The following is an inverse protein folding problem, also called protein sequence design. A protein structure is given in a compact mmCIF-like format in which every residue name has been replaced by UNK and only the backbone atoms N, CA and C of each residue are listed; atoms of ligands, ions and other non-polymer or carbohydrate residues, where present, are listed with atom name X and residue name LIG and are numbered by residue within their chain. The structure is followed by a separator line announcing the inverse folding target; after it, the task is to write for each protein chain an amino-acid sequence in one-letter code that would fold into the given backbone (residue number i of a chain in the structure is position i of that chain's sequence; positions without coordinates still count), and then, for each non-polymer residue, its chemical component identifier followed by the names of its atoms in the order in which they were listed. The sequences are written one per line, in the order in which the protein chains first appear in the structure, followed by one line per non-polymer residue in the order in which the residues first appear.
data_IF_047510036668
#
_entry.id   IF_047510036668
#
_cell.length_a   1.000
_cell.length_b   1.000
_cell.length_c   1.000
_cell.angle_alpha   90.00
_cell.angle_beta   90.00
_cell.angle_gamma   90.00
#
_symmetry.space_group_name_H-M   'P 1'
#
loop_
_entity.id
_entity.type
_entity.pdbx_description
1 polymer ?
#
# COMPACT_ATOMS: atom_id res chain seq x y z
N UNK A 1 25.51 53.06 -0.76
CA UNK A 1 23.96 52.72 -0.52
C UNK A 1 24.05 52.17 0.77
N UNK A 2 22.52 52.73 1.81
CA UNK A 2 22.89 52.13 3.18
C UNK A 2 21.79 51.39 3.82
N UNK A 3 22.34 50.01 3.28
CA UNK A 3 20.87 48.78 3.85
C UNK A 3 19.56 49.05 4.94
N UNK A 4 18.38 48.63 4.16
CA UNK A 4 17.56 48.70 5.37
C UNK A 4 16.77 47.35 5.38
N UNK A 5 16.88 47.40 7.48
CA UNK A 5 16.43 46.24 8.21
C UNK A 5 14.71 46.29 7.99
N UNK A 6 14.40 44.84 7.64
CA UNK A 6 12.83 44.28 7.25
C UNK A 6 12.61 43.61 8.86
N UNK A 7 12.05 44.66 9.63
CA UNK A 7 11.35 43.48 10.82
C UNK A 7 10.12 43.17 10.68
N UNK A 8 9.83 42.05 11.00
CA UNK A 8 8.43 41.67 10.66
C UNK A 8 7.69 41.87 11.81
N UNK A 9 6.62 42.36 11.77
CA UNK A 9 5.54 43.14 12.49
C UNK A 9 4.62 41.95 12.34
N UNK A 10 3.87 41.27 13.27
CA UNK A 10 2.50 40.90 13.20
C UNK A 10 1.26 41.55 13.58
N UNK A 11 0.78 41.81 12.44
CA UNK A 11 -0.79 42.60 12.04
C UNK A 11 -1.81 41.66 12.79
N UNK A 12 -2.23 42.46 13.69
CA UNK A 12 -3.46 42.18 14.30
C UNK A 12 -4.78 42.81 13.60
N UNK A 13 -5.83 42.25 12.63
CA UNK A 13 -6.94 42.76 12.14
C UNK A 13 -8.19 42.80 13.15
N UNK A 14 -8.34 44.33 13.33
CA UNK A 14 -9.62 45.20 13.82
C UNK A 14 -10.91 44.76 12.86
N UNK A 15 -11.76 44.15 12.87
CA UNK A 15 -12.99 44.73 12.23
C UNK A 15 -14.15 45.07 13.13
N UNK A 16 -14.02 46.15 13.14
CA UNK A 16 -15.33 46.90 13.92
C UNK A 16 -16.81 46.27 13.10
N UNK A 17 -17.96 46.28 14.14
CA UNK A 17 -18.95 45.81 13.76
C UNK A 17 -20.30 45.47 15.03
N UNK A 18 -20.64 47.12 15.17
CA UNK A 18 -21.49 47.10 16.17
C UNK A 18 -22.78 46.12 17.04
N UNK A 19 -22.63 46.55 18.40
CA UNK A 19 -23.89 45.86 19.31
C UNK A 19 -24.78 44.93 19.24
N UNK A 20 -25.46 44.27 19.76
CA UNK A 20 -26.64 44.05 20.28
C UNK A 20 -26.69 42.34 20.98
N UNK A 21 -27.07 42.52 22.62
CA UNK A 21 -27.64 41.46 23.32
C UNK A 21 -26.76 40.52 24.00
N UNK A 22 -26.25 41.02 25.53
CA UNK A 22 -25.62 40.06 26.03
C UNK A 22 -26.54 38.87 27.06
N UNK A 23 -26.10 37.90 27.40
CA UNK A 23 -26.65 36.77 27.75
C UNK A 23 -25.16 35.81 27.40
N UNK A 24 -24.85 35.23 29.09
CA UNK A 24 -23.65 34.41 29.03
C UNK A 24 -23.71 33.31 28.71
N UNK A 25 -22.55 32.88 27.97
CA UNK A 25 -22.78 31.56 27.61
C UNK A 25 -22.03 30.54 28.80
N UNK A 26 -22.76 29.13 28.73
CA UNK A 26 -22.46 28.41 30.47
C UNK A 26 -20.48 27.71 29.99
N UNK A 27 -19.99 28.36 31.24
CA UNK A 27 -18.69 28.23 31.32
C UNK A 27 -17.99 26.79 30.31
N UNK A 28 -17.06 26.57 29.16
CA UNK A 28 -16.31 25.22 28.99
C UNK A 28 -15.68 24.98 29.63
N UNK A 29 -16.37 23.72 30.19
CA UNK A 29 -14.79 22.55 30.75
C UNK A 29 -13.67 22.78 30.40
N UNK A 30 -12.30 23.04 31.24
CA UNK A 30 -11.09 22.66 30.94
C UNK A 30 -11.35 21.50 30.09
N UNK A 31 -10.48 21.40 29.14
CA UNK A 31 -10.47 20.07 28.02
C UNK A 31 -8.72 19.58 28.70
N UNK A 32 -8.21 18.70 29.21
CA UNK A 32 -6.71 18.48 29.74
C UNK A 32 -5.86 18.78 28.56
N UNK A 33 -4.95 19.33 29.42
CA UNK A 33 -3.60 19.54 27.74
C UNK A 33 -3.11 18.08 26.96
N UNK A 34 -3.67 18.30 25.82
CA UNK A 34 -3.38 17.18 25.21
C UNK A 34 -2.01 17.52 24.96
N UNK A 35 -0.66 16.28 25.32
CA UNK A 35 0.49 16.23 24.90
C UNK A 35 0.72 17.26 23.68
N UNK A 36 1.98 18.26 23.48
CA UNK A 36 2.04 19.08 22.56
C UNK A 36 1.41 18.19 20.98
N UNK A 37 1.23 18.34 20.08
CA UNK A 37 0.83 18.25 19.15
C UNK A 37 1.94 18.11 18.50
N UNK A 38 3.31 17.09 17.82
CA UNK A 38 4.12 17.30 16.98
C UNK A 38 3.94 17.94 15.66
N UNK A 39 4.07 18.94 15.29
CA UNK A 39 3.86 19.79 14.48
C UNK A 39 4.48 19.18 13.19
N UNK A 40 3.65 18.67 12.70
CA UNK A 40 3.87 17.69 11.53
C UNK A 40 4.23 19.28 10.19
N UNK A 41 5.77 19.38 9.51
CA UNK A 41 5.63 20.07 8.82
C UNK A 41 5.77 19.64 7.69
N UNK A 42 5.11 20.31 6.29
CA UNK A 42 4.81 19.22 5.48
C UNK A 42 6.15 18.33 5.19
N UNK A 43 6.24 17.03 4.82
CA UNK A 43 7.69 16.62 4.57
C UNK A 43 8.37 15.46 5.65
N UNK A 44 8.38 16.10 7.07
CA UNK A 44 8.22 15.82 7.83
C UNK A 44 7.96 14.20 8.64
N UNK A 45 6.66 13.81 8.17
CA UNK A 45 6.12 12.43 8.56
C UNK A 45 6.08 11.25 7.85
N UNK A 46 6.86 10.30 7.87
CA UNK A 46 6.32 9.50 7.06
C UNK A 46 4.86 8.95 6.60
N UNK A 47 4.49 9.07 5.74
CA UNK A 47 3.05 9.29 5.47
C UNK A 47 2.43 7.97 5.07
N UNK A 48 1.80 7.30 5.82
CA UNK A 48 1.43 5.82 5.59
C UNK A 48 0.02 5.82 5.71
N UNK A 49 -0.84 4.57 5.20
CA UNK A 49 -2.15 3.88 5.50
C UNK A 49 -2.53 4.26 6.38
N UNK A 50 -3.66 4.47 6.98
CA UNK A 50 -4.03 4.53 8.17
C UNK A 50 -5.71 3.93 8.49
N UNK A 51 -5.80 3.67 9.68
CA UNK A 51 -7.03 2.77 9.86
C UNK A 51 -8.40 3.43 9.85
N UNK A 52 -9.48 3.42 9.15
CA UNK A 52 -10.56 4.07 8.94
C UNK A 52 -11.60 3.81 10.17
N UNK A 53 -11.16 4.59 11.40
CA UNK A 53 -11.96 4.24 12.92
C UNK A 53 -13.77 4.87 12.38
N UNK A 54 -14.07 5.70 11.25
CA UNK A 54 -14.93 6.73 11.15
C UNK A 54 -16.19 5.22 10.37
N UNK A 55 -15.64 4.63 9.79
CA UNK A 55 -16.57 3.60 9.19
C UNK A 55 -15.94 2.40 9.66
N UNK A 56 -17.17 1.48 9.77
CA UNK A 56 -17.21 -0.22 9.99
C UNK A 56 -16.81 -0.68 8.92
N UNK A 57 -17.47 -0.42 7.79
CA UNK A 57 -16.76 -1.21 6.70
C UNK A 57 -15.59 -1.65 6.10
N UNK A 58 -14.68 -0.50 6.62
CA UNK A 58 -13.61 0.16 6.02
C UNK A 58 -12.41 -0.54 7.56
N UNK A 59 -12.95 -0.68 8.26
CA UNK A 59 -12.34 -1.63 10.18
C UNK A 59 -11.17 -2.80 9.14
N UNK A 60 -10.55 -2.99 10.35
CA UNK A 60 -9.38 -4.17 9.83
C UNK A 60 -9.13 -4.26 8.61
N UNK A 61 -8.29 -3.34 7.99
CA UNK A 61 -8.03 -3.38 6.43
C UNK A 61 -6.37 -2.99 7.23
N UNK A 62 -5.63 -3.86 7.76
CA UNK A 62 -4.37 -3.59 7.93
C UNK A 62 -3.74 -4.58 7.05
N UNK A 63 -4.16 -6.03 6.48
CA UNK A 63 -3.61 -6.49 5.80
C UNK A 63 -3.48 -5.43 4.67
N UNK A 64 -3.99 -4.95 4.07
CA UNK A 64 -4.38 -4.37 2.83
C UNK A 64 -3.00 -2.82 3.41
N UNK A 65 -3.42 -2.34 4.26
CA UNK A 65 -2.00 -1.38 4.08
C UNK A 65 -0.71 -2.26 4.39
N UNK A 66 -0.64 -3.19 5.38
CA UNK A 66 1.00 -3.99 5.14
C UNK A 66 1.23 -4.41 3.86
N UNK A 67 0.62 -4.54 2.90
CA UNK A 67 0.63 -5.45 1.47
C UNK A 67 1.11 -4.09 0.71
N UNK A 68 0.10 -2.93 0.59
CA UNK A 68 0.79 -1.38 -0.35
C UNK A 68 2.09 -0.87 0.38
N UNK A 69 1.93 -0.89 1.88
CA UNK A 69 3.69 -0.59 1.74
C UNK A 69 4.86 -1.66 1.64
N UNK A 70 4.59 -2.68 1.69
CA UNK A 70 5.09 -3.71 1.10
C UNK A 70 6.18 -3.33 0.59
N UNK A 71 4.66 -3.07 -1.49
CA UNK A 71 4.50 -3.14 -2.10
C UNK A 71 5.47 -2.10 -2.80
N UNK A 72 4.91 -0.79 -2.06
CA UNK A 72 6.00 0.72 -2.30
C UNK A 72 7.25 0.62 -1.91
N UNK A 73 7.70 -0.47 -0.75
CA UNK A 73 9.00 -0.08 -0.42
C UNK A 73 10.03 -0.76 -1.52
N UNK A 74 9.49 -1.49 -2.64
CA UNK A 74 9.95 -2.59 -3.71
C UNK A 74 9.57 -1.69 -4.89
N UNK A 75 8.37 -0.53 -5.01
CA UNK A 75 8.38 0.24 -6.54
C UNK A 75 9.32 0.83 -6.99
N UNK A 76 9.51 0.21 -8.05
CA UNK A 76 10.62 1.26 -9.07
C UNK A 76 10.12 1.57 -10.58
N UNK A 77 10.87 2.32 -11.12
CA UNK A 77 10.57 3.30 -12.38
C UNK A 77 9.90 1.79 -13.48
N UNK A 78 10.82 0.79 -13.19
CA UNK A 78 10.51 -0.56 -13.65
C UNK A 78 9.12 -1.26 -14.23
N UNK A 79 8.39 -1.09 -13.06
CA UNK A 79 7.09 -1.53 -13.08
C UNK A 79 6.17 -0.68 -13.71
N UNK A 80 6.70 0.01 -14.86
CA UNK A 80 6.15 1.17 -15.51
C UNK A 80 6.25 0.43 -17.20
N UNK A 81 7.59 -0.51 -17.99
CA UNK A 81 7.51 -0.70 -18.64
C UNK A 81 6.75 -1.02 -19.43
N UNK A 82 6.31 -0.68 -20.55
CA UNK A 82 5.02 -1.64 -21.11
C UNK A 82 3.89 -0.71 -21.30
N UNK A 83 3.61 -0.16 -19.88
CA UNK A 83 2.30 0.66 -19.75
C UNK A 83 1.93 1.69 -20.55
N UNK A 84 0.75 1.94 -21.19
CA UNK A 84 -0.12 2.87 -22.00
C UNK A 84 -0.67 3.72 -21.08
N UNK A 85 -0.90 3.72 -19.76
CA UNK A 85 -1.78 4.55 -19.00
C UNK A 85 -2.79 4.41 -19.15
N UNK A 86 -3.77 3.42 -20.21
CA UNK A 86 -4.90 2.87 -20.28
C UNK A 86 -5.26 1.56 -19.80
N UNK A 87 -4.70 1.01 -18.71
CA UNK A 87 -5.19 -0.25 -17.78
C UNK A 87 -6.43 -0.57 -16.85
N UNK A 88 -7.41 -0.97 -17.25
CA UNK A 88 -8.27 -0.88 -15.97
C UNK A 88 -8.11 -2.25 -15.31
N UNK A 89 -6.74 -2.77 -15.03
CA UNK A 89 -6.61 -4.03 -13.92
C UNK A 89 -6.27 -3.35 -13.02
N UNK A 90 -5.92 -4.58 -11.87
CA UNK A 90 -5.66 -4.30 -11.03
C UNK A 90 -4.27 -3.67 -10.76
N UNK A 91 -3.31 -4.21 -11.07
CA UNK A 91 -1.93 -4.13 -11.65
C UNK A 91 -1.78 -2.39 -11.75
N UNK A 92 -2.26 -1.68 -12.95
CA UNK A 92 -2.88 -0.54 -13.08
C UNK A 92 -3.22 0.25 -12.26
N UNK A 93 -4.55 -0.25 -11.72
CA UNK A 93 -4.66 0.93 -10.70
C UNK A 93 -3.61 0.74 -9.21
N UNK A 94 -2.85 -0.65 -8.97
CA UNK A 94 -1.89 0.05 -8.03
C UNK A 94 -0.58 0.69 -8.44
N UNK A 95 -0.54 0.83 -9.51
CA UNK A 95 0.61 1.71 -10.26
C UNK A 95 0.16 2.98 -10.28
N UNK A 96 -1.20 3.45 -10.40
CA UNK A 96 -1.98 5.22 -10.35
C UNK A 96 -2.04 5.35 -9.21
N UNK A 97 -2.38 4.59 -8.10
CA UNK A 97 -2.02 4.62 -6.61
C UNK A 97 -0.61 5.63 -6.22
N UNK A 98 0.55 4.38 -6.43
CA UNK A 98 1.97 4.89 -6.11
C UNK A 98 2.46 6.07 -7.10
N UNK A 99 1.91 5.87 -8.23
CA UNK A 99 2.41 7.07 -8.62
C UNK A 99 1.63 8.57 -8.35
N UNK A 100 0.33 8.54 -8.09
CA UNK A 100 -0.32 10.12 -7.09
C UNK A 100 0.27 10.05 -5.74
N UNK A 101 0.81 8.93 -5.08
CA UNK A 101 1.53 9.09 -3.72
C UNK A 101 2.39 9.97 -4.11
N UNK A 102 3.69 9.26 -5.04
CA UNK A 102 4.74 9.97 -5.58
C UNK A 102 4.89 11.62 -5.78
N UNK A 103 3.84 11.40 -6.62
CA UNK A 103 3.25 13.08 -7.00
C UNK A 103 3.02 13.79 -5.81
N UNK A 104 2.27 13.58 -4.98
CA UNK A 104 2.21 13.78 -3.55
C UNK A 104 3.72 14.23 -2.89
N UNK A 105 4.23 13.30 -2.71
CA UNK A 105 5.56 13.33 -1.85
C UNK A 105 6.64 14.42 -3.15
N UNK A 106 6.61 14.27 -4.25
CA UNK A 106 7.72 15.59 -4.58
C UNK A 106 6.78 17.00 -4.46
N UNK A 107 5.49 16.77 -4.65
CA UNK A 107 5.01 18.63 -5.15
C UNK A 107 4.44 18.88 -3.94
N UNK A 108 3.80 18.22 -2.96
CA UNK A 108 3.01 18.02 -1.74
C UNK A 108 1.95 18.98 -1.32
N UNK A 109 1.67 18.54 -3.06
CA UNK A 109 0.38 19.10 -3.59
C UNK A 109 -1.22 17.98 -3.10
N UNK A 110 -2.00 18.70 -2.58
CA UNK A 110 -3.38 17.75 -2.02
C UNK A 110 -3.01 16.77 -0.80
N UNK A 111 -3.95 16.49 -0.25
CA UNK A 111 -3.77 15.55 1.06
C UNK A 111 -3.55 14.28 0.54
N UNK A 112 -2.67 13.95 1.51
CA UNK A 112 -1.79 12.58 0.90
C UNK A 112 -2.74 11.05 2.04
N UNK A 113 -3.79 11.85 2.88
CA UNK A 113 -4.65 11.21 3.19
C UNK A 113 -5.83 10.60 2.46
N UNK A 114 -5.96 11.80 1.56
CA UNK A 114 -7.04 11.39 0.40
C UNK A 114 -6.91 10.44 -0.84
N UNK A 115 -5.49 10.80 -0.92
CA UNK A 115 -4.87 10.17 -2.06
C UNK A 115 -4.86 8.85 -1.34
N UNK A 116 -3.96 8.85 -0.36
CA UNK A 116 -4.12 6.73 0.24
C UNK A 116 -5.44 6.19 0.73
N UNK A 117 -6.61 6.97 0.90
CA UNK A 117 -7.87 6.64 1.33
C UNK A 117 -8.25 6.62 0.11
N UNK A 118 -8.09 6.75 -0.92
CA UNK A 118 -9.08 7.10 -2.57
C UNK A 118 -8.34 5.70 -3.16
N UNK A 119 -7.17 5.52 -3.36
CA UNK A 119 -6.33 4.51 -3.75
C UNK A 119 -6.46 2.68 -3.10
N UNK A 120 -6.85 3.13 -2.16
CA UNK A 120 -7.28 1.95 -1.01
C UNK A 120 -8.54 1.22 -1.14
N UNK A 121 -9.63 1.85 -1.47
CA UNK A 121 -10.95 2.07 -1.65
C UNK A 121 -11.16 1.27 -3.13
N UNK A 122 -10.35 2.01 -4.20
CA UNK A 122 -10.33 1.71 -5.34
C UNK A 122 -9.93 -0.02 -5.94
N UNK A 123 -8.78 0.03 -4.75
CA UNK A 123 -7.93 -1.32 -5.62
C UNK A 123 -9.43 -2.68 -4.52
N UNK A 124 -9.36 -2.38 -3.45
CA UNK A 124 -10.21 -2.89 -2.59
C UNK A 124 -11.36 -3.44 -3.28
N UNK A 125 -12.59 -2.22 -3.86
CA UNK A 125 -13.61 -2.53 -4.87
C UNK A 125 -12.89 -3.29 -6.33
N UNK A 126 -12.05 -2.89 -6.86
CA UNK A 126 -11.56 -4.28 -8.19
C UNK A 126 -11.12 -5.42 -7.58
N UNK A 127 -10.31 -5.25 -6.33
CA UNK A 127 -10.03 -6.86 -5.58
C UNK A 127 -11.22 -7.59 -5.20
N UNK A 128 -12.21 -6.86 -4.58
CA UNK A 128 -13.90 -7.96 -4.34
C UNK A 128 -14.68 -8.42 -5.51
N UNK A 129 -14.55 -7.13 -6.72
CA UNK A 129 -15.31 -7.56 -7.93
C UNK A 129 -14.57 -8.78 -8.43
N UNK A 130 -13.04 -8.66 -8.44
CA UNK A 130 -12.59 -9.89 -9.17
C UNK A 130 -12.70 -11.08 -8.43
N UNK A 131 -12.75 -11.17 -7.19
CA UNK A 131 -12.97 -12.37 -5.89
C UNK A 131 -13.75 -12.29 -5.02
N UNK A 132 -15.05 -11.82 -4.97
CA UNK A 132 -16.00 -12.08 -4.01
C UNK A 132 -15.84 -12.63 -3.04
N UNK A 133 -16.01 -12.30 -2.02
CA UNK A 133 -15.94 -13.06 -1.07
C UNK A 133 -14.50 -12.99 -0.22
N UNK A 134 -13.86 -12.91 -1.02
CA UNK A 134 -12.49 -12.52 -0.14
C UNK A 134 -11.78 -11.60 0.04
N UNK A 135 -12.79 -10.19 0.29
CA UNK A 135 -12.09 -9.41 1.24
C UNK A 135 -13.41 -8.81 1.76
N UNK A 136 -14.07 -9.49 2.68
CA UNK A 136 -15.21 -9.00 3.35
C UNK A 136 -15.01 -7.74 4.18
N UNK A 137 -15.78 -6.42 4.17
CA UNK A 137 -15.94 -5.68 4.18
C UNK A 137 -15.96 -5.93 6.06
N UNK A 138 -15.35 -4.61 6.70
CA UNK A 138 -14.98 -4.62 8.14
C UNK A 138 -14.35 -5.63 8.80
N UNK A 139 -14.10 -6.91 7.99
CA UNK A 139 -13.08 -7.80 8.52
C UNK A 139 -12.04 -8.31 8.00
N UNK A 140 -10.92 -8.53 8.38
CA UNK A 140 -9.78 -9.18 8.57
C UNK A 140 -9.60 -10.24 6.97
N UNK A 141 -8.18 -10.36 6.31
CA UNK A 141 -8.42 -11.27 4.88
C UNK A 141 -6.55 -11.42 4.81
N UNK A 142 -6.84 -11.95 4.31
CA UNK A 142 -5.04 -12.17 3.77
C UNK A 142 -4.64 -11.56 3.26
N UNK A 143 -3.66 -11.05 3.92
CA UNK A 143 -2.71 -9.66 3.21
C UNK A 143 -1.81 -11.02 1.64
N UNK A 144 -1.08 -11.94 2.16
CA UNK A 144 -0.49 -12.68 0.91
C UNK A 144 -1.66 -12.82 -0.44
N UNK A 145 -2.91 -13.21 -0.04
CA UNK A 145 -3.62 -13.34 -1.51
C UNK A 145 -3.84 -12.24 -1.84
N UNK A 146 -4.02 -11.52 -1.13
CA UNK A 146 -4.33 -9.51 -1.70
C UNK A 146 -2.84 -9.26 -2.67
N UNK A 147 -1.58 -9.53 -2.29
CA UNK A 147 -0.54 -9.25 -2.61
C UNK A 147 -0.47 -9.82 -4.46
N UNK A 148 -0.95 -11.43 -4.35
CA UNK A 148 -0.80 -12.20 -5.29
C UNK A 148 -1.86 -12.17 -6.32
N UNK A 149 -2.84 -11.70 -5.91
CA UNK A 149 -3.73 -11.02 -6.81
C UNK A 149 -3.47 -9.73 -7.85
N UNK A 150 -2.97 -8.32 -6.94
CA UNK A 150 -2.38 -7.44 -7.32
C UNK A 150 -1.18 -7.55 -8.13
N UNK A 151 -0.20 -8.56 -7.95
CA UNK A 151 1.28 -8.77 -9.05
C UNK A 151 0.41 -9.94 -10.19
N UNK A 152 -0.21 -10.39 -10.45
CA UNK A 152 -0.79 -11.28 -10.86
C UNK A 152 -0.14 -11.04 -12.30
N UNK A 153 0.95 -11.89 -13.21
CA UNK A 153 1.46 -11.73 -14.51
C UNK A 153 0.16 -11.17 -15.57
N UNK A 154 -1.21 -12.10 -15.56
CA UNK A 154 -2.31 -12.56 -16.00
C UNK A 154 -2.96 -10.64 -16.14
N UNK A 155 -2.60 -9.89 -14.95
CA UNK A 155 -3.76 -8.39 -15.13
C UNK A 155 -3.13 -7.87 -16.44
N UNK A 156 -1.65 -7.88 -17.07
CA UNK A 156 -0.87 -7.01 -18.47
C UNK A 156 -0.63 -8.13 -19.10
N UNK A 157 -1.47 -9.36 -19.78
CA UNK A 157 -1.05 -10.32 -20.63
C UNK A 157 -0.53 -9.76 -21.48
N UNK A 158 -0.04 -8.74 -22.28
CA UNK A 158 0.42 -8.02 -23.75
C UNK A 158 1.78 -7.95 -23.01
N UNK A 159 1.85 -7.27 -21.56
CA UNK A 159 3.54 -6.65 -21.55
C UNK A 159 4.44 -7.46 -20.93
N UNK A 160 5.41 -8.29 -21.87
CA UNK A 160 6.58 -9.41 -21.52
C UNK A 160 7.22 -8.57 -20.35
N UNK A 161 7.17 -7.70 -20.39
CA UNK A 161 8.55 -6.65 -19.27
C UNK A 161 7.43 -7.08 -17.82
N UNK A 162 6.35 -6.95 -17.89
CA UNK A 162 5.52 -7.11 -16.85
C UNK A 162 5.75 -8.50 -16.02
N UNK A 163 5.76 -9.05 -17.01
CA UNK A 163 5.74 -10.80 -16.81
C UNK A 163 6.90 -11.50 -16.23
N UNK A 164 7.95 -10.54 -16.39
CA UNK A 164 9.16 -11.09 -16.06
C UNK A 164 9.51 -10.33 -14.80
N UNK A 165 9.11 -9.38 -14.25
CA UNK A 165 8.80 -8.43 -13.33
C UNK A 165 8.71 -9.35 -11.83
N UNK A 166 7.83 -10.04 -11.60
CA UNK A 166 7.13 -10.69 -10.66
C UNK A 166 7.29 -12.43 -11.02
N UNK A 167 7.45 -12.67 -12.11
CA UNK A 167 6.75 -13.80 -12.48
C UNK A 167 8.55 -14.95 -12.80
N UNK A 168 8.79 -16.06 -12.10
CA UNK A 168 9.79 -16.71 -12.34
C UNK A 168 9.52 -18.21 -13.29
N UNK A 169 10.59 -18.92 -13.05
CA UNK A 169 10.54 -20.29 -13.70
C UNK A 169 10.31 -21.37 -12.70
N UNK A 170 9.42 -21.59 -11.87
CA UNK A 170 9.66 -23.14 -10.87
C UNK A 170 10.35 -24.16 -10.99
N UNK A 171 11.22 -24.58 -11.15
CA UNK A 171 12.00 -25.77 -11.34
C UNK A 171 11.93 -27.40 -10.39
N UNK A 172 10.86 -28.39 -9.78
CA UNK A 172 10.67 -28.71 -9.49
C UNK A 172 11.28 -30.02 -9.22
N UNK A 173 11.94 -30.97 -8.93
CA UNK A 173 13.33 -32.13 -8.88
C UNK A 173 12.38 -32.76 -7.50
N UNK A 174 11.99 -34.03 -7.75
CA UNK A 174 11.30 -34.68 -6.86
C UNK A 174 12.38 -36.35 -6.81
N UNK A 175 12.57 -36.28 -5.86
CA UNK A 175 13.21 -37.52 -4.93
C UNK A 175 12.77 -38.54 -4.27
N UNK A 176 12.80 -40.13 -4.47
CA UNK A 176 12.43 -40.89 -3.21
C UNK A 176 13.48 -41.36 -2.45
N UNK A 177 12.70 -40.77 -1.47
CA UNK A 177 13.86 -41.01 0.22
C UNK A 177 14.50 -43.08 0.14
N UNK A 178 13.32 -43.92 -0.31
CA UNK A 178 13.89 -44.86 -0.41
C UNK A 178 15.17 -45.32 -1.89
N UNK A 179 15.44 -43.87 -2.59
CA UNK A 179 16.13 -44.46 -3.85
C UNK A 179 16.55 -43.29 -4.76
N UNK A 180 17.15 -42.51 -3.66
CA UNK A 180 17.79 -41.05 -3.66
C UNK A 180 18.33 -40.89 -5.43
N UNK A 181 19.64 -41.92 -5.71
CA UNK A 181 20.24 -41.75 -7.18
C UNK A 181 18.44 -41.65 -8.13
N UNK A 182 17.42 -42.28 -7.91
CA UNK A 182 16.85 -42.21 -9.07
C UNK A 182 16.07 -41.29 -8.88
N UNK A 183 16.27 -40.47 -9.60
CA UNK A 183 15.65 -39.13 -10.49
C UNK A 183 13.75 -39.36 -11.28
N UNK A 184 12.94 -38.87 -10.26
CA UNK A 184 11.45 -39.27 -11.06
C UNK A 184 11.46 -38.17 -12.15
N UNK A 185 11.13 -38.97 -13.32
CA UNK A 185 10.76 -37.88 -14.57
C UNK A 185 9.69 -37.58 -13.97
N UNK A 186 9.05 -36.10 -13.94
CA UNK A 186 8.15 -35.73 -13.80
C UNK A 186 7.84 -34.67 -15.03
N UNK A 187 6.64 -35.06 -16.02
CA UNK A 187 6.49 -34.30 -16.80
C UNK A 187 6.32 -32.73 -17.05
N UNK A 188 6.25 -32.37 -15.69
CA UNK A 188 5.80 -30.89 -15.42
C UNK A 188 6.87 -30.18 -14.37
N UNK A 189 8.27 -30.44 -14.29
CA UNK A 189 9.56 -30.73 -13.98
C UNK A 189 9.72 -28.73 -13.57
N UNK A 190 9.36 -28.25 -15.08
CA UNK A 190 9.42 -26.87 -14.98
C UNK A 190 8.11 -26.27 -15.71
N UNK A 191 7.56 -24.82 -14.55
CA UNK A 191 6.17 -24.09 -14.59
C UNK A 191 6.68 -22.73 -14.25
N UNK A 192 6.15 -21.87 -15.26
CA UNK A 192 5.94 -20.49 -14.74
C UNK A 192 4.90 -19.92 -14.04
N UNK A 193 5.80 -19.11 -12.98
CA UNK A 193 4.88 -18.93 -11.58
C UNK A 193 4.93 -17.55 -11.33
N UNK A 194 4.51 -17.01 -10.14
CA UNK A 194 4.53 -15.72 -10.02
C UNK A 194 4.19 -15.97 -8.22
N UNK A 195 4.25 -17.09 -7.90
CA UNK A 195 4.15 -17.07 -6.00
C UNK A 195 4.27 -18.54 -5.93
N UNK A 196 5.13 -18.78 -4.46
CA UNK A 196 5.96 -19.92 -4.42
C UNK A 196 4.74 -20.39 -3.61
N UNK A 197 4.41 -22.00 -3.58
CA UNK A 197 3.44 -22.52 -3.01
C UNK A 197 4.07 -23.45 -2.22
N UNK A 198 5.00 -23.20 -0.90
CA UNK A 198 5.72 -23.87 0.25
C UNK A 198 4.75 -24.97 0.84
N UNK A 199 4.46 -26.28 0.47
CA UNK A 199 3.73 -27.35 0.68
C UNK A 199 4.95 -28.00 1.85
N UNK A 200 4.11 -28.49 3.29
CA UNK A 200 5.17 -28.91 4.23
C UNK A 200 5.46 -30.56 4.08
N UNK A 201 4.62 -31.07 3.14
CA UNK A 201 4.68 -32.26 2.44
C UNK A 201 6.14 -32.53 1.32
N UNK A 202 6.33 -31.40 0.79
CA UNK A 202 6.75 -31.29 -0.31
C UNK A 202 8.37 -30.97 -0.19
N UNK A 203 8.49 -29.81 0.68
CA UNK A 203 10.05 -29.28 0.86
C UNK A 203 10.78 -29.55 2.02
N UNK A 204 11.50 -30.61 1.93
CA UNK A 204 12.72 -30.94 3.22
C UNK A 204 13.24 -30.78 4.26
N UNK A 205 13.09 -30.26 5.62
CA UNK A 205 13.03 -29.41 6.50
C UNK A 205 14.40 -28.62 6.67
N UNK A 206 15.43 -29.48 5.88
CA UNK A 206 16.97 -28.57 5.52
C UNK A 206 16.58 -27.56 4.83
N UNK A 207 16.07 -26.95 3.81
CA UNK A 207 15.80 -26.05 2.76
C UNK A 207 15.07 -25.02 3.18
N UNK A 208 14.10 -25.11 4.21
CA UNK A 208 13.19 -24.36 5.23
C UNK A 208 14.14 -23.41 6.05
N UNK A 209 15.06 -24.07 6.10
CA UNK A 209 16.07 -23.23 7.35
C UNK A 209 17.01 -22.37 6.53
N UNK A 210 17.19 -22.63 5.52
CA UNK A 210 17.85 -21.40 4.56
C UNK A 210 17.06 -20.22 4.03
N UNK A 211 15.96 -20.26 4.12
CA UNK A 211 15.20 -19.55 3.63
C UNK A 211 14.48 -18.85 4.60
N UNK A 212 14.71 -18.96 5.99
CA UNK A 212 14.23 -18.63 7.16
C UNK A 212 15.61 -17.46 7.41
N UNK A 213 16.66 -17.45 6.93
CA UNK A 213 17.90 -17.20 7.60
C UNK A 213 18.33 -15.60 6.69
N UNK A 214 17.70 -15.17 6.01
CA UNK A 214 17.66 -13.70 5.39
C UNK A 214 17.03 -12.66 5.95
#
# INVERSE_FOLDING_TARGET
MKGVLIKYGAKNNTEVGVSLGMKPAPKKSKKAKKSSNFVKAPGQGYASYLAANDNPARANRCWMAAALESLYAIYTPLWQRGINGKGTDLFTALLFHFLSRVTYELNLNSSIRSTLTRGQNKLWEMANAKHPGSFPRGKFSSCDFFIEILVDPTNLKKNKDFQKLFGFIDDWQYTCEAHPETKQLDLQSKRKAHVIAVRPNVVNSHILREIGSL
#
